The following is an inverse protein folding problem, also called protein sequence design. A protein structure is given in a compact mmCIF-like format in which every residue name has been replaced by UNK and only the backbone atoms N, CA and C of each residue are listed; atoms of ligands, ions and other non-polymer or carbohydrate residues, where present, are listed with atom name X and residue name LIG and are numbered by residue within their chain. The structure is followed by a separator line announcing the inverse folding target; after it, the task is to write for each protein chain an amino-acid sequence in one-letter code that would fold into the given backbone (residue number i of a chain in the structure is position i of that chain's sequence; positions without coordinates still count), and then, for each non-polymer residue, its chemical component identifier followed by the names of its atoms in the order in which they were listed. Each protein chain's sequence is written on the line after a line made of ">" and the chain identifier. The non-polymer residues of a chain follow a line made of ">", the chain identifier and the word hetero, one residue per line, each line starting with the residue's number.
data_IF_236226168869
#
_entry.id   IF_236226168869
#
_cell.length_a   1.000
_cell.length_b   1.000
_cell.length_c   1.000
_cell.angle_alpha   90.00
_cell.angle_beta   90.00
_cell.angle_gamma   90.00
#
_symmetry.space_group_name_H-M   'P 1'
#
loop_
_entity.id
_entity.type
_entity.pdbx_description
1 polymer ?
#
# COMPACT_ATOMS: atom_id res chain seq x y z
N UNK A 1 -4.13 -29.21 -38.67
CA UNK A 1 -3.79 -28.71 -37.54
C UNK A 1 -4.50 -29.89 -36.88
N UNK A 2 -3.61 -30.84 -36.05
CA UNK A 2 -4.27 -32.07 -35.49
C UNK A 2 -4.70 -31.69 -33.85
N UNK A 3 -5.43 -32.52 -33.22
CA UNK A 3 -6.60 -32.11 -31.85
C UNK A 3 -4.98 -32.19 -31.28
N UNK A 4 -4.03 -33.05 -30.88
CA UNK A 4 -3.01 -33.32 -30.41
C UNK A 4 -2.02 -31.90 -30.21
N UNK A 5 -1.51 -31.18 -31.47
CA UNK A 5 -0.55 -30.25 -31.50
C UNK A 5 -1.86 -29.23 -31.10
N UNK A 6 -2.92 -28.79 -31.03
CA UNK A 6 -4.30 -27.94 -30.16
C UNK A 6 -3.65 -28.31 -28.29
N UNK A 7 -3.85 -28.83 -28.10
CA UNK A 7 -3.74 -29.94 -26.94
C UNK A 7 -1.90 -28.99 -25.86
N UNK A 8 -1.12 -29.55 -26.86
CA UNK A 8 0.24 -29.15 -26.61
C UNK A 8 0.20 -27.58 -26.58
N UNK A 9 -0.27 -26.76 -27.43
CA UNK A 9 -0.31 -25.45 -27.53
C UNK A 9 -1.28 -24.56 -26.64
N UNK A 10 -2.27 -25.39 -25.94
CA UNK A 10 -3.15 -25.05 -24.40
C UNK A 10 -2.22 -25.32 -23.56
N UNK A 11 -1.43 -25.97 -23.28
CA UNK A 11 -0.96 -26.51 -22.06
C UNK A 11 0.58 -25.36 -22.08
N UNK A 12 1.07 -25.10 -22.97
CA UNK A 12 1.89 -24.14 -23.02
C UNK A 12 1.72 -22.85 -22.64
N UNK A 13 0.20 -22.16 -23.63
CA UNK A 13 0.15 -21.04 -23.08
C UNK A 13 -0.50 -21.42 -21.56
N UNK A 14 -1.27 -22.11 -20.89
CA UNK A 14 -1.40 -21.99 -19.68
C UNK A 14 -0.64 -22.25 -18.43
N UNK A 15 0.63 -22.86 -18.90
CA UNK A 15 2.17 -22.88 -17.82
C UNK A 15 2.84 -21.26 -18.20
N UNK A 16 2.62 -20.59 -19.46
CA UNK A 16 2.96 -19.47 -19.29
C UNK A 16 2.42 -18.44 -18.50
N UNK A 17 1.07 -18.62 -18.38
CA UNK A 17 0.11 -17.90 -17.79
C UNK A 17 0.71 -17.93 -16.48
N UNK A 18 0.94 -19.13 -15.99
CA UNK A 18 1.06 -19.54 -14.43
C UNK A 18 2.78 -19.10 -13.88
N UNK A 19 3.65 -19.02 -15.07
CA UNK A 19 5.09 -18.69 -15.22
C UNK A 19 4.93 -16.91 -14.67
N UNK A 20 4.45 -16.38 -15.63
CA UNK A 20 4.22 -15.30 -15.64
C UNK A 20 3.42 -14.58 -14.52
N UNK A 21 2.31 -14.91 -14.44
CA UNK A 21 1.89 -14.72 -12.56
C UNK A 21 2.88 -15.00 -11.63
N UNK A 22 3.24 -15.67 -11.55
CA UNK A 22 4.58 -16.16 -10.28
C UNK A 22 5.56 -14.95 -10.44
N UNK A 23 5.90 -14.77 -11.38
CA UNK A 23 6.97 -13.45 -12.10
C UNK A 23 6.09 -12.00 -11.10
N UNK A 24 4.98 -12.01 -11.62
CA UNK A 24 5.00 -10.98 -11.16
C UNK A 24 4.63 -10.60 -9.76
N UNK A 25 4.22 -11.35 -9.18
CA UNK A 25 4.06 -11.97 -7.78
C UNK A 25 5.70 -11.58 -7.00
N UNK A 26 6.83 -12.12 -7.38
CA UNK A 26 8.11 -12.02 -7.48
C UNK A 26 8.88 -10.89 -7.67
N UNK A 27 8.38 -10.45 -8.50
CA UNK A 27 8.84 -8.64 -9.01
C UNK A 27 8.36 -7.75 -7.74
N UNK A 28 7.34 -8.37 -7.62
CA UNK A 28 6.43 -7.25 -6.23
C UNK A 28 7.15 -7.28 -5.09
N UNK A 29 7.01 -8.77 -4.83
CA UNK A 29 8.32 -8.66 -3.58
C UNK A 29 9.68 -8.79 -3.05
N UNK A 30 9.89 -8.82 -4.37
CA UNK A 30 11.12 -7.95 -4.37
C UNK A 30 11.61 -6.30 -4.63
N UNK A 31 10.49 -5.77 -4.82
CA UNK A 31 10.26 -4.18 -4.48
C UNK A 31 9.66 -3.77 -2.87
N UNK A 32 9.00 -4.58 -2.47
CA UNK A 32 8.92 -4.60 -0.97
C UNK A 32 10.13 -5.07 -0.06
N UNK A 33 11.04 -5.52 -0.91
CA UNK A 33 12.33 -6.09 -0.18
C UNK A 33 13.55 -4.91 0.08
N UNK A 34 13.56 -3.85 -1.30
CA UNK A 34 14.22 -2.80 -1.74
C UNK A 34 13.49 -1.47 -0.61
N UNK A 35 12.37 -1.68 0.34
CA UNK A 35 11.80 -0.60 0.78
C UNK A 35 11.28 0.51 -0.25
N UNK A 36 11.21 0.04 -1.35
CA UNK A 36 10.58 1.00 -2.26
C UNK A 36 9.36 0.51 -2.11
N UNK A 37 8.55 1.65 -2.14
CA UNK A 37 6.89 1.45 -1.77
C UNK A 37 5.89 2.01 -3.01
N UNK A 38 5.52 1.19 -3.85
CA UNK A 38 5.44 1.70 -5.42
C UNK A 38 3.93 2.41 -4.61
N UNK A 39 3.46 3.26 -4.23
CA UNK A 39 2.13 3.73 -4.75
C UNK A 39 1.21 4.39 -5.83
N UNK A 40 0.29 3.28 -6.34
CA UNK A 40 -0.28 3.58 -7.80
C UNK A 40 -1.61 4.43 -7.75
N UNK A 41 -1.40 6.00 -7.10
CA UNK A 41 -1.80 6.80 -7.38
C UNK A 41 -2.11 8.11 -7.77
N UNK A 42 -2.76 8.41 -8.59
CA UNK A 42 -2.35 9.61 -10.05
C UNK A 42 -1.83 10.46 -8.71
N UNK A 43 -3.15 11.26 -7.62
CA UNK A 43 -2.70 12.34 -7.03
C UNK A 43 -1.43 12.08 -6.26
N UNK A 44 -0.30 11.48 -6.68
CA UNK A 44 0.61 11.49 -5.66
C UNK A 44 1.81 11.49 -6.24
N UNK A 45 2.34 12.47 -6.25
CA UNK A 45 3.57 13.67 -7.23
C UNK A 45 4.79 13.28 -5.86
N UNK A 46 5.90 12.36 -6.63
CA UNK A 46 6.83 12.40 -5.96
C UNK A 46 7.64 13.74 -5.19
N UNK A 47 7.20 14.28 -5.53
CA UNK A 47 7.64 16.07 -4.17
C UNK A 47 7.10 16.00 -2.61
N UNK A 48 5.94 15.19 -2.80
CA UNK A 48 4.85 14.46 -1.93
C UNK A 48 5.40 13.35 -0.90
N UNK A 49 6.15 12.27 -1.89
CA UNK A 49 6.35 11.48 -1.11
C UNK A 49 7.89 11.60 -0.89
N UNK A 50 8.60 12.93 -1.23
CA UNK A 50 9.80 13.41 -0.97
C UNK A 50 9.75 14.67 0.70
N UNK A 51 8.62 14.84 0.27
CA UNK A 51 8.17 15.48 1.86
C UNK A 51 7.84 14.54 2.77
N UNK A 52 8.05 13.75 2.64
CA UNK A 52 7.63 12.61 4.08
C UNK A 52 8.65 12.11 4.49
N UNK A 53 9.20 12.65 5.66
CA UNK A 53 10.39 11.79 5.88
C UNK A 53 10.85 10.57 6.35
N UNK A 54 9.69 9.92 7.05
CA UNK A 54 9.84 8.68 7.31
C UNK A 54 8.38 8.08 6.94
N UNK A 55 8.98 6.78 6.31
CA UNK A 55 8.28 5.56 5.73
C UNK A 55 7.41 4.33 6.35
N UNK A 56 7.81 4.43 7.45
CA UNK A 56 7.68 3.60 8.63
C UNK A 56 7.97 3.86 9.53
N UNK A 57 7.07 4.19 10.70
CA UNK A 57 6.73 4.50 11.71
C UNK A 57 6.03 4.00 12.78
N UNK A 58 5.81 4.04 13.75
CA UNK A 58 4.93 3.50 14.98
C UNK A 58 4.15 4.38 15.44
N UNK A 59 2.68 4.71 15.79
CA UNK A 59 1.72 5.24 16.28
C UNK A 59 0.46 4.33 16.71
N UNK A 60 0.12 4.82 18.04
CA UNK A 60 -0.60 3.83 19.19
C UNK A 60 0.04 2.62 19.25
N UNK A 61 1.34 2.32 19.46
CA UNK A 61 1.88 1.07 19.46
C UNK A 61 1.55 0.09 18.19
N UNK A 62 1.77 0.16 17.11
CA UNK A 62 0.69 -0.28 16.02
C UNK A 62 1.94 0.23 15.04
N UNK A 63 3.08 -0.80 14.11
CA UNK A 63 3.77 -0.31 12.99
C UNK A 63 2.73 -0.19 11.77
N UNK A 64 3.19 1.32 11.56
CA UNK A 64 2.85 1.42 10.63
C UNK A 64 3.55 1.81 9.03
N UNK A 65 3.18 1.54 7.88
CA UNK A 65 4.52 1.89 6.87
C UNK A 65 3.61 2.50 5.47
N UNK A 66 4.01 3.40 5.03
CA UNK A 66 3.65 4.21 3.62
C UNK A 66 2.87 2.60 2.80
N UNK A 67 1.54 3.22 2.01
CA UNK A 67 0.99 1.75 1.44
C UNK A 67 0.28 1.42 2.72
N UNK A 68 0.18 1.24 3.56
CA UNK A 68 -0.77 0.66 4.61
C UNK A 68 -2.43 1.42 4.52
N UNK A 69 -3.19 0.77 4.60
CA UNK A 69 -4.95 1.32 4.49
C UNK A 69 -5.08 1.09 5.83
N UNK A 70 -5.80 2.23 6.15
CA UNK A 70 -6.24 2.49 7.66
C UNK A 70 -7.16 3.67 8.06
N UNK A 71 -8.00 3.33 9.04
CA UNK A 71 -8.76 4.19 9.54
C UNK A 71 -8.31 4.61 10.78
N UNK A 72 -8.53 6.16 10.67
CA UNK A 72 -8.10 7.47 11.54
C UNK A 72 -9.38 7.44 11.93
N UNK A 73 -9.23 8.13 13.49
CA UNK A 73 -10.20 8.62 14.12
C UNK A 73 -9.80 10.02 15.22
N UNK A 74 -9.90 10.49 14.44
CA UNK A 74 -9.89 12.10 15.17
C UNK A 74 -10.43 12.55 16.44
N UNK A 75 -9.81 13.25 17.10
CA UNK A 75 -10.52 13.89 19.11
C UNK A 75 -11.88 14.08 18.64
N UNK A 76 -12.16 14.68 17.21
CA UNK A 76 -13.39 15.33 16.93
C UNK A 76 -14.39 14.23 16.86
N UNK A 77 -14.04 12.66 17.34
CA UNK A 77 -15.00 11.75 16.66
C UNK A 77 -15.32 11.70 14.97
N UNK A 78 -14.73 12.60 14.13
CA UNK A 78 -14.67 12.52 12.88
C UNK A 78 -13.41 10.92 12.46
N UNK A 79 -14.23 10.01 11.54
CA UNK A 79 -13.38 9.22 10.95
C UNK A 79 -13.18 9.59 9.37
N UNK A 80 -11.41 9.11 8.82
CA UNK A 80 -11.17 9.08 7.60
C UNK A 80 -10.61 7.79 7.77
N UNK A 81 -10.48 7.38 6.56
CA UNK A 81 -10.30 6.24 5.75
C UNK A 81 -9.59 6.54 4.18
N UNK A 82 -8.27 5.99 4.24
CA UNK A 82 -7.53 6.79 3.34
C UNK A 82 -5.84 5.26 3.49
N UNK A 83 -5.07 5.79 2.71
CA UNK A 83 -3.83 5.15 2.67
C UNK A 83 -2.65 6.17 2.89
N UNK A 84 -1.93 5.33 3.82
CA UNK A 84 -0.48 6.24 4.33
C UNK A 84 0.27 6.35 3.44
N UNK A 85 0.91 7.99 3.27
CA UNK A 85 1.94 8.23 2.30
C UNK A 85 3.40 8.24 3.06
N UNK A 86 3.07 8.39 4.20
CA UNK A 86 4.37 8.35 5.41
C UNK A 86 3.68 9.08 6.27
N UNK A 87 5.31 9.74 7.00
CA UNK A 87 4.87 10.63 8.61
C UNK A 87 6.30 11.98 8.07
N UNK A 88 5.77 13.13 8.65
CA UNK A 88 6.56 14.37 8.71
C UNK A 88 6.57 14.40 10.43
N UNK A 89 7.94 13.93 10.89
CA UNK A 89 8.72 14.04 12.00
C UNK A 89 9.00 15.69 12.38
N UNK A 90 9.34 16.52 11.86
CA UNK A 90 9.08 17.76 11.70
C UNK A 90 8.45 18.84 12.35
N UNK A 91 7.08 17.95 11.47
CA UNK A 91 5.56 18.80 12.30
C UNK A 91 4.58 17.82 13.01
N UNK A 92 5.23 16.19 13.25
CA UNK A 92 4.34 15.41 13.82
C UNK A 92 3.04 15.16 13.36
N UNK A 93 2.79 15.13 12.10
CA UNK A 93 1.74 14.90 11.29
C UNK A 93 2.18 13.32 10.23
N UNK A 94 0.90 13.00 10.30
CA UNK A 94 0.57 12.26 8.82
C UNK A 94 0.11 11.96 8.38
N UNK A 95 0.33 11.87 6.66
CA UNK A 95 0.31 12.08 5.27
C UNK A 95 -0.47 10.76 4.50
N UNK A 96 -1.83 11.24 4.32
CA UNK A 96 -3.04 10.43 4.05
C UNK A 96 -3.40 10.71 2.62
N UNK A 97 -3.90 9.70 1.83
CA UNK A 97 -4.38 10.06 0.71
C UNK A 97 -6.03 9.28 0.92
N UNK A 98 -7.10 10.13 0.59
CA UNK A 98 -8.01 9.63 0.70
C UNK A 98 -8.43 8.96 -0.28
N UNK A 99 -9.94 7.85 -0.06
CA UNK A 99 -10.24 7.42 -1.22
C UNK A 99 -10.94 8.18 -3.10
N UNK A 100 -10.81 9.59 -2.15
CA UNK A 100 -11.61 10.84 -3.02
C UNK A 100 -10.24 11.54 -3.59
N UNK A 101 -9.38 10.63 -3.40
CA UNK A 101 -7.47 11.37 -4.75
C UNK A 101 -7.55 12.89 -3.36
N UNK A 102 -7.78 12.98 -2.28
CA UNK A 102 -7.55 14.10 -1.79
C UNK A 102 -6.30 13.61 -0.46
N UNK A 103 -5.19 14.45 -0.25
CA UNK A 103 -4.36 14.56 0.25
C UNK A 103 -4.54 15.16 1.99
N UNK A 104 -4.57 14.14 2.82
CA UNK A 104 -5.01 15.10 4.28
C UNK A 104 -3.93 14.57 4.55
N UNK A 105 -3.72 16.08 5.95
CA UNK A 105 -2.39 15.62 6.45
C UNK A 105 -2.91 15.79 8.17
N UNK A 106 -2.81 15.28 9.20
CA UNK A 106 -3.58 15.05 10.18
C UNK A 106 -2.26 14.70 11.35
N UNK A 107 -2.35 15.97 12.52
CA UNK A 107 -1.38 16.44 13.65
C UNK A 107 -1.55 14.75 14.02
N UNK A 108 -0.16 14.21 14.89
CA UNK A 108 -0.70 13.25 15.60
C UNK A 108 -1.14 13.34 16.98
N UNK A 109 -1.23 14.47 17.38
CA UNK A 109 -2.31 15.16 18.75
C UNK A 109 -3.68 15.01 18.59
N UNK A 110 -3.86 15.10 17.35
CA UNK A 110 -5.63 15.04 16.49
C UNK A 110 -5.98 14.01 16.83
N UNK A 111 -5.48 12.76 16.99
CA UNK A 111 -5.70 11.14 16.35
C UNK A 111 -5.64 10.83 17.76
N UNK A 112 -7.32 10.47 17.89
CA UNK A 112 -7.47 9.67 18.78
C UNK A 112 -7.14 7.90 19.02
N UNK A 113 -7.37 7.37 17.82
CA UNK A 113 -7.29 6.16 17.61
C UNK A 113 -7.10 5.85 15.91
N UNK A 114 -5.86 4.64 15.80
CA UNK A 114 -5.82 4.82 14.60
C UNK A 114 -5.85 2.76 14.25
N UNK A 115 -6.57 2.71 13.39
CA UNK A 115 -6.98 0.67 12.76
C UNK A 115 -6.32 0.69 11.76
N UNK A 116 -5.53 -0.61 11.48
CA UNK A 116 -4.89 -0.59 10.18
C UNK A 116 -6.08 -1.63 9.82
N UNK A 117 -6.70 -1.35 8.49
CA UNK A 117 -7.60 -1.86 8.04
C UNK A 117 -7.01 -3.22 7.12
N UNK A 118 -5.49 -2.52 6.39
CA UNK A 118 -5.06 -3.54 5.64
C UNK A 118 -3.44 -3.31 5.32
N UNK A 119 -2.60 -3.71 5.41
CA UNK A 119 -1.10 -3.95 5.36
C UNK A 119 -0.34 -4.15 3.88
N UNK A 120 0.06 -3.18 3.91
CA UNK A 120 0.79 -3.25 2.34
C UNK A 120 1.57 -4.31 2.40
N UNK A 121 1.68 -5.03 0.90
CA UNK A 121 2.30 -6.32 0.94
C UNK A 121 1.77 -7.36 0.73
N UNK A 122 0.71 -7.63 2.26
CA UNK A 122 0.20 -8.51 1.96
C UNK A 122 -1.00 -9.07 1.20
N UNK A 123 -0.27 -10.26 0.66
CA UNK A 123 -1.04 -10.95 -0.39
C UNK A 123 -1.76 -11.60 0.49
N UNK A 124 -2.09 -11.95 1.55
CA UNK A 124 -3.38 -13.22 2.23
C UNK A 124 -3.71 -11.94 3.42
N UNK A 125 -5.13 -11.65 3.61
CA UNK A 125 -5.92 -11.38 4.62
C UNK A 125 -5.88 -13.38 5.18
N UNK A 126 -4.64 -13.23 6.43
CA UNK A 126 -5.12 -14.20 7.39
C UNK A 126 -5.99 -13.34 8.26
N UNK A 127 -7.38 -14.01 8.41
CA UNK A 127 -7.94 -13.78 9.59
C UNK A 127 -7.72 -14.20 10.77
#
# INVERSE_FOLDING_TARGET
>A
MTITNLQILLITFFVASIIGYICVVIKEKINLKSNTIIIDKKSVTQDQIDEAEVKVFMLDGEEIKAGDEVKVTLSSNKRVEGIIIGAKMSKSEIVIVTHSDEIEKFKVDTIKRIKIISKYGRFFKIF
#
